data_IF_303760962180
#
_entry.id   IF_303760962180
#
_cell.length_a   1.000
_cell.length_b   1.000
_cell.length_c   1.000
_cell.angle_alpha   90.00
_cell.angle_beta   90.00
_cell.angle_gamma   90.00
#
_symmetry.space_group_name_H-M   'P 1'
#
loop_
_entity.id
_entity.type
_entity.pdbx_description
1 polymer ?
#
# COMPACT_ATOMS: atom_id res chain seq x y z
N UNK A 1 3.12 7.62 6.78
CA UNK A 1 2.15 6.76 7.45
C UNK A 1 2.43 6.80 9.57
N UNK A 2 1.59 7.83 9.92
CA UNK A 2 1.79 8.10 11.16
C UNK A 2 1.46 7.10 12.31
N UNK A 3 2.41 6.33 12.88
CA UNK A 3 2.46 5.47 13.61
C UNK A 3 1.32 6.31 15.10
N UNK A 4 0.69 5.72 15.37
CA UNK A 4 0.05 6.15 17.06
C UNK A 4 0.55 5.16 17.98
N UNK A 5 0.90 6.23 18.75
CA UNK A 5 2.01 5.62 19.87
C UNK A 5 0.63 4.73 20.60
N UNK A 6 0.73 3.42 21.77
CA UNK A 6 -0.09 3.44 22.72
C UNK A 6 -0.46 4.33 23.43
N UNK A 7 0.12 5.08 24.11
CA UNK A 7 -0.25 6.22 24.95
C UNK A 7 -1.79 7.49 24.13
N UNK A 8 -1.96 7.58 22.92
CA UNK A 8 -2.51 7.95 22.34
C UNK A 8 -4.02 7.23 22.24
N UNK A 9 -3.87 5.85 22.72
CA UNK A 9 -5.24 5.07 22.66
C UNK A 9 -5.94 5.07 23.90
N UNK A 10 -5.35 5.72 25.20
CA UNK A 10 -5.60 5.95 26.07
C UNK A 10 -6.23 7.61 26.62
N UNK A 11 -6.31 8.41 26.04
CA UNK A 11 -6.83 9.61 26.08
C UNK A 11 -8.09 9.57 25.50
N UNK A 12 -8.55 10.17 26.99
CA UNK A 12 -10.14 10.40 27.29
C UNK A 12 -11.20 11.12 25.64
N UNK A 13 -11.64 10.47 25.32
CA UNK A 13 -13.13 10.81 24.22
C UNK A 13 -13.23 12.27 24.76
N UNK A 14 -13.68 13.10 23.92
CA UNK A 14 -14.01 14.62 23.55
C UNK A 14 -15.59 14.74 24.65
N UNK A 15 -15.44 15.36 25.31
CA UNK A 15 -16.29 15.41 26.91
C UNK A 15 -17.96 16.19 26.05
N UNK A 16 -18.10 15.92 25.41
CA UNK A 16 -19.07 16.50 24.28
C UNK A 16 -19.25 15.96 23.00
N UNK A 17 -20.20 14.63 22.74
CA UNK A 17 -20.39 13.91 21.65
C UNK A 17 -21.98 15.03 21.16
N UNK A 18 -22.01 15.39 19.94
CA UNK A 18 -23.16 16.26 18.93
C UNK A 18 -24.40 14.38 18.85
N UNK A 19 -25.00 14.83 19.33
CA UNK A 19 -26.33 14.14 18.54
C UNK A 19 -26.05 13.79 17.12
N UNK A 20 -25.15 14.07 16.54
CA UNK A 20 -25.23 14.01 14.93
C UNK A 20 -24.71 12.47 14.51
N UNK A 21 -25.17 12.16 14.00
CA UNK A 21 -25.30 10.65 13.12
C UNK A 21 -24.48 10.90 11.46
N UNK A 22 -23.82 10.61 10.85
CA UNK A 22 -23.60 10.40 9.61
C UNK A 22 -22.97 8.79 9.41
N UNK A 23 -23.60 8.61 8.25
CA UNK A 23 -23.61 7.09 7.62
C UNK A 23 -22.67 6.75 6.77
N UNK A 24 -21.90 5.88 6.61
CA UNK A 24 -21.03 5.54 5.46
C UNK A 24 -21.59 4.08 5.03
N UNK A 25 -21.72 3.59 4.05
CA UNK A 25 -22.13 2.58 3.62
C UNK A 25 -20.99 1.90 2.01
N UNK A 26 -20.93 0.69 2.00
CA UNK A 26 -20.10 0.21 1.10
C UNK A 26 -21.11 -1.15 0.02
N UNK A 27 -21.26 -0.94 -1.07
CA UNK A 27 -22.04 -2.02 -1.77
C UNK A 27 -21.00 -2.64 -2.83
N UNK A 28 -21.57 -3.90 -2.91
CA UNK A 28 -21.33 -5.05 -4.20
C UNK A 28 -22.60 -4.41 -5.49
N UNK A 29 -21.76 -4.57 -6.53
CA UNK A 29 -22.63 -4.43 -8.00
C UNK A 29 -24.44 -5.21 -7.25
N UNK A 30 -24.51 -5.90 -6.80
CA UNK A 30 -25.81 -6.66 -6.83
C UNK A 30 -27.19 -5.63 -5.79
N UNK A 31 -28.28 -4.73 -6.39
CA UNK A 31 -28.69 -3.84 -5.38
C UNK A 31 -29.55 -4.06 -4.73
N UNK A 32 -29.68 -5.30 -4.21
CA UNK A 32 -30.67 -5.64 -2.75
C UNK A 32 -30.01 -5.67 -1.89
N UNK A 33 -28.89 -5.38 -1.41
CA UNK A 33 -27.83 -5.14 -0.44
C UNK A 33 -27.84 -3.56 -0.45
N UNK A 34 -27.61 -2.72 -0.95
CA UNK A 34 -27.70 -1.30 -0.62
C UNK A 34 -28.81 -0.57 0.26
N UNK A 35 -29.96 -1.26 -0.24
CA UNK A 35 -31.31 -0.60 0.26
C UNK A 35 -31.44 -0.79 1.42
N UNK A 36 -31.02 -2.31 1.91
CA UNK A 36 -30.87 -3.04 3.12
C UNK A 36 -30.59 -1.89 3.81
N UNK A 37 -28.49 -1.33 3.72
CA UNK A 37 -27.84 -0.56 4.66
C UNK A 37 -28.40 0.64 4.48
N UNK A 38 -28.62 1.27 3.82
CA UNK A 38 -29.25 2.42 3.70
C UNK A 38 -30.43 2.73 4.50
N UNK A 39 -30.88 1.76 4.76
CA UNK A 39 -32.44 1.67 5.54
C UNK A 39 -31.91 1.43 6.70
N UNK A 40 -31.06 0.59 7.00
CA UNK A 40 -30.48 0.22 8.56
C UNK A 40 -29.71 1.55 9.13
N UNK A 41 -29.18 2.65 8.09
CA UNK A 41 -28.38 3.73 8.06
C UNK A 41 -29.44 5.16 8.97
N UNK A 42 -30.26 4.70 7.54
CA UNK A 42 -31.75 5.57 8.31
C UNK A 42 -32.18 5.61 9.76
N UNK A 43 -32.62 3.88 9.79
CA UNK A 43 -33.23 3.83 10.86
C UNK A 43 -32.14 4.00 12.22
N UNK A 44 -31.33 3.83 12.22
CA UNK A 44 -29.92 4.65 13.22
C UNK A 44 -30.32 5.59 13.67
N UNK A 45 -30.61 6.59 12.65
CA UNK A 45 -31.04 7.91 12.52
C UNK A 45 -29.92 9.02 12.36
N UNK A 46 -29.20 8.54 11.23
CA UNK A 46 -28.34 9.05 10.37
C UNK A 46 -28.59 10.29 9.71
N UNK A 47 -27.90 11.73 9.74
CA UNK A 47 -28.60 12.69 9.41
C UNK A 47 -28.15 12.84 7.33
N UNK A 48 -27.22 12.14 7.27
CA UNK A 48 -26.37 12.00 5.92
C UNK A 48 -25.61 10.94 5.58
N UNK A 49 -25.76 10.14 4.34
CA UNK A 49 -25.29 9.08 4.05
C UNK A 49 -24.39 8.90 2.95
N UNK A 50 -23.56 8.78 3.28
CA UNK A 50 -22.20 8.82 1.96
C UNK A 50 -22.40 7.26 1.71
N UNK A 51 -22.06 6.94 0.20
CA UNK A 51 -21.78 5.40 0.08
C UNK A 51 -21.35 5.22 -1.25
N UNK A 52 -20.27 4.21 -1.15
CA UNK A 52 -19.65 4.06 -2.27
C UNK A 52 -19.99 2.45 -3.13
N UNK A 53 -20.11 2.72 -4.33
CA UNK A 53 -20.30 1.39 -5.19
C UNK A 53 -19.17 0.73 -5.08
N UNK A 54 -18.59 -0.67 -5.30
CA UNK A 54 -18.09 -1.18 -5.70
C UNK A 54 -17.94 -1.54 -6.94
N UNK A 55 -17.40 -0.69 -8.32
CA UNK A 55 -16.83 -1.17 -9.08
C UNK A 55 -15.75 -2.18 -9.20
N UNK A 56 -15.77 -3.38 -10.33
CA UNK A 56 -14.71 -4.47 -9.73
C UNK A 56 -13.35 -3.75 -10.18
N UNK A 57 -13.46 -2.53 -10.49
CA UNK A 57 -11.62 -1.85 -11.20
C UNK A 57 -10.99 -1.04 -10.05
N UNK A 58 -11.91 -0.25 -9.26
CA UNK A 58 -11.63 0.94 -8.76
C UNK A 58 -11.39 0.52 -7.15
N UNK A 59 -10.03 0.33 -6.43
CA UNK A 59 -9.69 0.40 -5.10
C UNK A 59 -10.63 1.72 -4.30
N UNK A 60 -10.47 2.38 -4.97
CA UNK A 60 -10.88 4.03 -4.52
C UNK A 60 -12.25 4.27 -3.78
N UNK A 61 -12.35 4.92 -2.73
CA UNK A 61 -13.53 5.41 -2.08
C UNK A 61 -13.93 6.87 -1.98
N UNK A 62 -14.18 7.01 -2.67
CA UNK A 62 -14.27 8.82 -3.17
C UNK A 62 -15.63 9.23 -1.99
N UNK A 63 -16.76 8.92 -1.87
CA UNK A 63 -17.94 8.88 -0.56
C UNK A 63 -17.12 8.61 1.00
N UNK A 64 -16.44 7.62 0.67
CA UNK A 64 -15.62 7.62 2.31
C UNK A 64 -14.50 8.62 2.35
N UNK A 65 -13.68 9.19 1.82
CA UNK A 65 -13.12 10.39 1.69
C UNK A 65 -13.99 11.58 2.02
N UNK A 66 -15.11 11.99 1.35
CA UNK A 66 -15.85 12.46 0.98
C UNK A 66 -16.70 12.79 2.59
N UNK A 67 -16.72 11.62 3.13
CA UNK A 67 -17.57 11.15 4.64
C UNK A 67 -16.33 11.79 5.65
N UNK A 68 -15.16 11.02 5.52
CA UNK A 68 -14.34 11.77 6.35
C UNK A 68 -13.93 13.43 6.33
N UNK A 69 -14.34 13.92 5.32
CA UNK A 69 -13.82 15.25 5.11
C UNK A 69 -15.20 16.41 5.87
N UNK A 70 -16.22 15.68 5.36
CA UNK A 70 -17.21 16.01 6.58
C UNK A 70 -17.61 16.08 8.11
N UNK A 71 -16.83 14.89 8.65
CA UNK A 71 -17.26 14.88 9.53
C UNK A 71 -16.20 15.76 10.94
N UNK A 72 -17.47 16.45 11.62
CA UNK A 72 -16.51 17.36 12.72
C UNK A 72 -16.62 16.63 13.74
N UNK A 73 -15.54 17.31 15.02
CA UNK A 73 -15.75 16.83 16.19
C UNK A 73 -16.86 16.79 16.74
N UNK A 74 -16.97 15.57 18.00
CA UNK A 74 -18.34 15.36 18.37
C UNK A 74 -19.29 14.60 17.47
N UNK A 75 -19.65 14.35 16.25
CA UNK A 75 -20.15 13.89 15.36
C UNK A 75 -19.88 12.18 15.49
N UNK A 76 -20.54 11.38 15.19
CA UNK A 76 -20.79 9.80 15.30
C UNK A 76 -20.98 9.19 14.18
N UNK A 77 -19.56 8.52 13.65
CA UNK A 77 -19.61 7.79 12.09
C UNK A 77 -20.63 6.69 12.59
N UNK A 78 -21.73 6.30 12.05
CA UNK A 78 -21.98 4.83 11.87
C UNK A 78 -22.16 4.32 10.45
N UNK A 79 -21.73 2.96 10.58
CA UNK A 79 -21.15 2.28 9.08
C UNK A 79 -22.28 0.51 9.77
N UNK A 80 -23.05 0.19 8.39
CA UNK A 80 -23.81 -1.11 9.07
C UNK A 80 -22.74 -2.61 9.62
N UNK A 81 -21.74 -2.43 9.50
CA UNK A 81 -20.81 -3.35 9.72
C UNK A 81 -19.58 -3.03 9.17
N UNK A 82 -18.30 -3.23 10.30
CA UNK A 82 -17.16 -3.50 10.24
C UNK A 82 -16.55 -3.43 8.98
N UNK A 83 -16.46 -4.41 8.29
CA UNK A 83 -16.50 -5.26 6.73
C UNK A 83 -16.83 -4.40 5.54
N UNK A 84 -17.48 -3.07 5.83
CA UNK A 84 -17.81 -1.92 5.10
C UNK A 84 -17.42 -1.00 4.93
N UNK A 85 -16.58 -0.86 6.46
CA UNK A 85 -15.80 0.45 6.79
C UNK A 85 -13.96 0.37 6.76
N UNK A 86 -13.44 -0.79 7.32
CA UNK A 86 -11.92 -1.72 7.05
C UNK A 86 -12.04 -2.44 5.85
N UNK A 87 -10.53 -2.63 5.10
CA UNK A 87 -10.00 -4.08 4.43
C UNK A 87 -9.24 -4.61 5.44
N UNK A 88 -9.26 -4.27 5.97
CA UNK A 88 -8.21 -5.43 7.14
C UNK A 88 -8.68 -4.93 8.51
N UNK A 89 -8.62 -5.87 9.50
CA UNK A 89 -8.45 -5.51 11.08
C UNK A 89 -7.53 -4.15 11.21
N UNK A 90 -6.27 -4.32 10.96
CA UNK A 90 -5.42 -3.16 10.73
C UNK A 90 -6.32 -1.72 10.14
N UNK A 91 -6.90 -1.92 9.20
CA UNK A 91 -6.91 -0.70 8.42
C UNK A 91 -7.79 0.26 9.15
N UNK A 92 -9.00 -1.12 9.40
CA UNK A 92 -9.80 -0.51 10.88
C UNK A 92 -9.38 0.38 12.32
N UNK A 93 -8.67 -0.42 12.55
CA UNK A 93 -8.33 -0.31 13.86
C UNK A 93 -7.94 1.53 13.48
N UNK A 94 -6.81 1.85 12.39
CA UNK A 94 -6.38 3.06 12.24
C UNK A 94 -7.68 3.59 11.80
N UNK A 95 -8.21 3.83 10.90
CA UNK A 95 -8.91 4.18 10.84
C UNK A 95 -9.92 4.80 11.72
N UNK A 96 -10.30 4.34 12.89
CA UNK A 96 -11.18 4.06 14.11
C UNK A 96 -10.49 4.80 15.32
N UNK A 97 -8.82 4.89 15.43
CA UNK A 97 -8.17 5.59 16.23
C UNK A 97 -7.91 7.37 15.67
N UNK A 98 -7.37 7.12 14.45
CA UNK A 98 -8.02 8.89 13.44
C UNK A 98 -9.35 9.43 13.51
N UNK A 99 -10.27 8.82 13.48
CA UNK A 99 -11.91 9.19 14.37
C UNK A 99 -11.63 9.91 15.20
N UNK A 100 -11.04 9.23 16.83
CA UNK A 100 -10.86 9.09 17.86
C UNK A 100 -10.13 10.59 18.18
N UNK A 101 -8.77 10.43 17.44
CA UNK A 101 -8.01 11.42 17.25
C UNK A 101 -8.76 12.85 17.16
N UNK A 102 -9.81 12.81 16.14
CA UNK A 102 -10.79 13.71 16.31
C UNK A 102 -11.85 14.16 16.81
N UNK A 103 -11.54 13.66 17.90
CA UNK A 103 -13.25 13.60 18.87
C UNK A 103 -14.39 13.32 17.75
N UNK A 104 -14.26 12.09 17.14
CA UNK A 104 -15.07 11.53 16.53
C UNK A 104 -15.35 10.17 17.45
N UNK A 105 -17.02 10.10 17.55
CA UNK A 105 -17.42 9.02 17.46
C UNK A 105 -17.70 7.79 16.58
N UNK A 106 -17.34 6.36 16.88
CA UNK A 106 -17.78 5.56 15.53
C UNK A 106 -18.65 3.85 15.99
N UNK A 107 -19.62 4.05 15.52
CA UNK A 107 -20.75 3.08 15.26
C UNK A 107 -20.88 1.84 14.59
N UNK A 108 -20.89 0.63 14.85
CA UNK A 108 -21.08 -0.49 13.81
C UNK A 108 -22.52 -1.19 14.23
N UNK A 109 -23.80 -1.77 13.09
CA UNK A 109 -24.68 -1.52 14.00
C UNK A 109 -25.05 -2.91 14.10
N UNK A 110 -23.82 -3.71 13.03
CA UNK A 110 -24.26 -5.34 13.24
C UNK A 110 -23.29 -5.93 14.46
N UNK A 111 -22.17 -5.60 14.38
CA UNK A 111 -21.48 -5.88 15.65
C UNK A 111 -21.60 -5.40 16.93
N UNK A 112 -23.22 -4.41 16.88
CA UNK A 112 -23.39 -3.75 18.09
C UNK A 112 -21.96 -2.84 19.10
N UNK A 113 -21.15 -2.52 18.17
CA UNK A 113 -20.03 -1.83 18.81
C UNK A 113 -20.35 -0.46 18.80
N UNK A 114 -19.76 0.70 19.76
CA UNK A 114 -20.34 2.08 19.77
C UNK A 114 -18.83 2.15 20.90
N UNK A 115 -17.91 3.26 20.39
CA UNK A 115 -17.02 4.12 20.51
C UNK A 115 -17.44 4.94 21.70
N UNK A 116 -18.21 5.22 21.59
CA UNK A 116 -19.01 6.19 22.60
C UNK A 116 -19.34 5.65 23.82
N UNK A 117 -19.05 4.39 24.38
CA UNK A 117 -19.38 4.21 25.43
C UNK A 117 -18.33 3.68 25.81
N UNK A 118 -18.04 3.05 27.78
CA UNK A 118 -16.90 2.60 28.10
C UNK A 118 -17.11 1.42 27.33
N UNK A 119 -17.89 0.65 27.78
CA UNK A 119 -18.14 -0.59 27.04
C UNK A 119 -17.49 -0.93 25.41
N UNK A 120 -17.63 0.21 24.78
CA UNK A 120 -17.51 -0.03 23.34
C UNK A 120 -15.71 0.18 23.00
N UNK A 121 -15.66 1.05 23.80
CA UNK A 121 -14.14 1.94 23.71
C UNK A 121 -13.70 0.51 24.70
N UNK A 122 -13.53 -0.34 25.82
CA UNK A 122 -12.87 -1.80 26.06
C UNK A 122 -12.74 -2.62 24.85
N UNK A 123 -13.71 -2.89 23.97
CA UNK A 123 -13.51 -4.13 22.99
C UNK A 123 -13.14 -3.43 21.70
N UNK A 124 -13.33 -2.33 21.24
CA UNK A 124 -11.95 -1.56 20.45
C UNK A 124 -10.62 -1.48 21.03
N UNK A 125 -10.08 -1.23 22.03
CA UNK A 125 -9.09 -1.13 22.58
C UNK A 125 -8.45 -2.88 22.76
N UNK A 126 -9.35 -3.86 23.25
CA UNK A 126 -8.73 -5.26 22.90
C UNK A 126 -8.94 -5.28 21.14
N UNK A 127 -9.33 -4.85 20.41
CA UNK A 127 -9.12 -5.55 18.90
C UNK A 127 -7.98 -4.59 18.56
N UNK A 128 -7.88 -3.55 18.76
CA UNK A 128 -6.61 -2.72 18.59
C UNK A 128 -5.24 -3.28 18.99
N UNK A 129 -5.39 -3.97 20.10
CA UNK A 129 -3.90 -4.94 20.75
C UNK A 129 -3.84 -6.33 19.95
N UNK A 130 -5.31 -6.53 19.68
CA UNK A 130 -5.20 -7.87 18.85
C UNK A 130 -4.68 -8.00 17.50
N UNK A 131 -4.79 -6.83 16.56
CA UNK A 131 -4.37 -6.20 15.38
C UNK A 131 -2.66 -6.04 15.58
N UNK A 132 -2.36 -5.15 16.37
CA UNK A 132 -0.98 -5.71 16.73
C UNK A 132 -0.24 -6.73 17.06
N UNK A 133 -0.59 -7.53 17.82
CA UNK A 133 -0.20 -8.88 17.75
C UNK A 133 -0.50 -10.06 16.66
N UNK A 134 -0.94 -9.37 15.85
CA UNK A 134 -1.10 -10.13 14.57
C UNK A 134 -0.27 -9.38 13.80
N UNK A 135 -0.61 -8.46 13.42
CA UNK A 135 1.04 -7.09 12.58
C UNK A 135 2.62 -7.91 13.24
N UNK A 136 2.56 -8.11 14.28
CA UNK A 136 4.26 -8.47 14.94
C UNK A 136 4.65 -9.79 14.72
N UNK A 137 3.29 -11.08 14.45
CA UNK A 137 3.38 -12.27 13.97
C UNK A 137 3.62 -12.25 12.60
N UNK A 138 3.03 -11.72 11.96
CA UNK A 138 3.21 -11.36 10.04
C UNK A 138 4.46 -11.31 10.12
N UNK A 139 5.23 -10.48 10.40
CA UNK A 139 6.13 -9.54 10.62
C UNK A 139 7.53 -10.56 10.81
N UNK A 140 7.15 -11.27 12.04
CA UNK A 140 8.12 -12.25 12.49
C UNK A 140 8.35 -13.30 11.95
N UNK A 141 6.89 -13.93 11.19
CA UNK A 141 7.50 -15.37 9.96
C UNK A 141 7.52 -14.67 8.84
N UNK A 142 7.74 -13.55 8.79
CA UNK A 142 8.08 -13.04 7.25
C UNK A 142 9.79 -12.88 7.41
N UNK A 143 10.09 -12.65 8.74
CA UNK A 143 11.62 -12.25 8.30
C UNK A 143 12.11 -13.74 8.74
N UNK A 144 11.88 -14.89 9.45
CA UNK A 144 12.16 -15.70 9.52
C UNK A 144 12.14 -16.62 8.35
N UNK A 145 11.34 -16.56 7.47
CA UNK A 145 10.94 -17.18 5.83
C UNK A 145 12.17 -16.13 4.96
N UNK A 146 12.42 -15.62 4.89
CA UNK A 146 13.55 -14.45 4.78
C UNK A 146 14.75 -14.77 4.89
N UNK A 147 15.29 -15.21 6.40
CA UNK A 147 16.41 -15.39 6.38
C UNK A 147 16.47 -17.02 6.35
N UNK A 148 15.43 -17.94 6.43
CA UNK A 148 15.69 -19.41 5.90
C UNK A 148 15.87 -19.57 4.30
N UNK A 149 15.49 -18.97 3.47
CA UNK A 149 15.45 -18.65 1.97
C UNK A 149 16.69 -18.30 1.78
N UNK A 150 17.35 -16.81 2.85
CA UNK A 150 18.73 -16.89 2.40
C UNK A 150 19.65 -17.35 2.74
N UNK A 151 19.55 -18.43 3.65
CA UNK A 151 20.30 -19.55 3.98
C UNK A 151 20.34 -20.67 2.73
N UNK A 152 19.21 -20.72 2.36
CA UNK A 152 19.54 -21.87 1.04
C UNK A 152 19.82 -21.29 -0.52
N UNK A 153 20.44 -20.18 0.01
CA UNK A 153 21.13 -19.10 -1.27
C UNK A 153 19.79 -18.49 -2.40
N UNK A 154 18.88 -18.03 -1.94
CA UNK A 154 17.87 -17.69 -2.21
C UNK A 154 18.15 -15.87 -2.15
N UNK A 155 18.79 -15.27 -2.96
CA UNK A 155 18.45 -13.69 -2.69
C UNK A 155 17.07 -12.89 -2.98
N UNK A 156 16.54 -12.66 -2.15
CA UNK A 156 15.07 -11.69 -3.05
C UNK A 156 15.45 -10.25 -3.68
N UNK A 157 14.08 -9.87 -5.12
CA UNK A 157 14.79 -8.85 -5.45
C UNK A 157 14.56 -9.52 -7.08
N UNK A 158 14.42 -8.08 -7.93
CA UNK A 158 13.97 -8.47 -9.42
C UNK A 158 15.15 -9.16 -10.07
N UNK A 159 14.55 -10.17 -10.97
CA UNK A 159 15.90 -11.16 -11.51
C UNK A 159 16.86 -10.31 -12.51
N UNK A 160 18.01 -10.43 -11.67
CA UNK A 160 18.45 -9.83 -13.18
C UNK A 160 18.24 -10.21 -14.82
N UNK A 161 18.12 -9.08 -15.67
CA UNK A 161 17.74 -9.26 -17.28
C UNK A 161 19.47 -9.55 -17.37
N UNK A 162 20.44 -9.05 -16.56
CA UNK A 162 22.27 -9.61 -17.11
C UNK A 162 22.63 -10.59 -16.80
N UNK A 163 23.14 -11.35 -17.73
CA UNK A 163 23.39 -12.83 -17.61
C UNK A 163 24.69 -12.98 -18.67
N UNK A 164 25.62 -13.96 -18.05
CA UNK A 164 27.15 -14.11 -18.68
C UNK A 164 27.35 -13.85 -20.25
N UNK A 165 26.38 -14.29 -21.11
CA UNK A 165 26.49 -14.44 -22.63
C UNK A 165 25.90 -12.40 -22.99
N UNK A 166 24.93 -11.94 -22.27
CA UNK A 166 24.78 -10.26 -22.44
C UNK A 166 25.84 -9.82 -22.07
N UNK A 167 26.89 -9.94 -21.10
CA UNK A 167 28.28 -9.20 -20.33
C UNK A 167 29.12 -9.63 -21.47
N UNK A 168 29.10 -10.88 -22.24
CA UNK A 168 30.34 -11.43 -22.84
C UNK A 168 30.20 -10.63 -24.20
N UNK A 169 28.85 -10.57 -25.08
CA UNK A 169 28.22 -9.41 -26.18
C UNK A 169 28.70 -8.30 -26.06
N UNK A 170 28.11 -7.22 -25.10
CA UNK A 170 28.79 -6.36 -24.33
C UNK A 170 30.13 -6.12 -24.43
N UNK A 171 31.53 -7.04 -24.28
CA UNK A 171 32.56 -6.34 -24.27
C UNK A 171 32.93 -6.79 -25.59
N UNK A 172 32.86 -8.05 -26.57
CA UNK A 172 32.89 -7.89 -27.85
C UNK A 172 32.47 -6.39 -28.74
N UNK A 173 31.90 -6.01 -28.72
CA UNK A 173 31.13 -4.73 -29.03
C UNK A 173 31.89 -3.55 -28.73
N UNK A 174 32.29 -3.45 -27.29
CA UNK A 174 32.89 -2.26 -26.63
C UNK A 174 34.28 -1.39 -27.65
N UNK A 175 35.20 -2.83 -27.83
CA UNK A 175 36.44 -1.90 -28.83
C UNK A 175 36.03 -1.88 -30.12
N UNK A 176 35.13 -2.22 -30.48
CA UNK A 176 34.96 -1.17 -32.19
C UNK A 176 34.50 0.59 -31.95
N UNK A 177 34.95 1.34 -32.56
CA UNK A 177 34.84 2.89 -32.45
C UNK A 177 33.42 3.21 -32.96
N UNK A 178 32.59 2.02 -34.02
CA UNK A 178 31.47 2.79 -34.36
C UNK A 178 30.25 2.67 -33.11
N UNK A 179 30.32 1.69 -32.39
CA UNK A 179 29.90 1.57 -31.23
C UNK A 179 29.51 2.34 -29.82
N UNK A 180 28.96 2.90 -29.56
CA UNK A 180 28.87 3.84 -28.49
C UNK A 180 28.32 3.23 -27.42
N UNK A 181 28.24 3.46 -26.18
CA UNK A 181 27.92 2.60 -24.66
C UNK A 181 26.41 2.73 -25.00
N UNK A 182 25.85 3.79 -25.05
CA UNK A 182 24.37 3.85 -25.34
C UNK A 182 23.97 2.70 -26.56
N UNK A 183 24.68 2.94 -27.43
CA UNK A 183 24.04 2.29 -28.61
C UNK A 183 23.85 0.53 -28.67
N UNK A 184 25.24 0.15 -27.66
CA UNK A 184 25.01 -1.29 -27.01
C UNK A 184 24.23 -1.46 -26.04
N UNK A 185 23.76 -0.75 -25.46
CA UNK A 185 22.92 -1.00 -24.24
C UNK A 185 21.51 -0.78 -24.97
N UNK A 186 21.41 0.02 -25.66
CA UNK A 186 19.95 -0.26 -26.57
C UNK A 186 20.13 -1.79 -27.27
N UNK A 187 20.78 -2.13 -28.10
CA UNK A 187 20.75 -2.85 -28.60
C UNK A 187 20.49 -4.34 -27.69
N UNK A 188 21.66 -4.60 -26.84
CA UNK A 188 21.28 -5.54 -25.67
C UNK A 188 19.88 -5.17 -24.75
N UNK A 189 19.25 -4.21 -24.78
CA UNK A 189 17.92 -4.35 -23.96
C UNK A 189 18.68 -3.85 -22.58
N UNK A 190 19.43 -2.97 -22.15
CA UNK A 190 19.97 -3.18 -20.85
C UNK A 190 19.82 -1.48 -20.58
N UNK A 191 20.36 -0.93 -19.48
CA UNK A 191 20.55 0.60 -19.11
C UNK A 191 22.02 0.43 -19.58
N UNK A 192 22.02 2.07 -19.86
CA UNK A 192 23.79 2.17 -19.63
C UNK A 192 24.53 2.12 -18.23
N UNK A 193 24.03 2.31 -17.33
CA UNK A 193 24.30 2.34 -15.56
C UNK A 193 24.50 0.28 -15.82
N UNK A 194 23.80 -0.09 -16.26
CA UNK A 194 23.65 -1.47 -16.21
C UNK A 194 24.94 -2.07 -17.03
N UNK A 195 25.25 -1.81 -17.98
CA UNK A 195 26.29 -2.49 -18.51
C UNK A 195 28.08 -1.38 -17.49
N UNK A 196 28.17 -0.33 -16.63
CA UNK A 196 29.14 0.25 -16.07
C UNK A 196 29.04 -0.64 -14.50
N UNK A 197 27.67 -1.23 -14.36
CA UNK A 197 28.10 -1.98 -13.18
C UNK A 197 27.92 -3.21 -13.45
N UNK A 198 27.92 -4.18 -14.30
CA UNK A 198 28.59 -5.09 -14.73
C UNK A 198 29.83 -5.44 -15.46
N UNK A 199 30.53 -4.30 -16.14
CA UNK A 199 31.80 -4.59 -17.04
C UNK A 199 33.09 -3.28 -15.98
N UNK A 200 33.25 -3.56 -15.06
CA UNK A 200 34.22 -2.55 -14.06
C UNK A 200 35.41 -1.90 -15.34
N UNK A 201 36.03 -2.94 -16.13
CA UNK A 201 36.88 -2.96 -16.96
C UNK A 201 36.13 -2.05 -18.72
N UNK A 202 34.82 -0.88 -18.63
CA UNK A 202 34.33 -0.80 -19.63
C UNK A 202 35.29 0.24 -20.30
N UNK A 203 35.80 1.14 -19.79
CA UNK A 203 36.91 2.56 -20.07
C UNK A 203 37.99 1.88 -20.68
N UNK A 204 38.77 0.92 -20.04
CA UNK A 204 39.78 0.29 -20.69
C UNK A 204 39.51 -0.70 -22.09
N UNK A 205 38.34 -1.07 -22.43
CA UNK A 205 38.26 -1.74 -23.49
C UNK A 205 37.71 -0.95 -24.45
N UNK A 206 37.23 0.14 -24.22
CA UNK A 206 36.44 1.16 -25.04
C UNK A 206 38.41 1.89 -25.71
N UNK A 207 39.03 1.92 -24.99
CA UNK A 207 40.48 2.64 -25.13
C UNK A 207 41.51 1.62 -25.77
N UNK A 208 41.29 0.58 -25.80
CA UNK A 208 42.12 -0.91 -26.51
C UNK A 208 41.39 -0.24 -28.25
N UNK A 209 41.27 0.61 -28.68
CA UNK A 209 40.33 0.26 -29.73
C UNK A 209 41.50 -0.42 -30.99
N UNK A 210 40.53 -1.42 -31.76
CA UNK A 210 41.29 -1.88 -33.03
C UNK A 210 41.63 -0.68 -33.80
N UNK A 211 42.85 -0.84 -33.98
CA UNK A 211 43.34 0.23 -35.46
C UNK A 211 42.82 0.07 -36.57
N UNK A 212 41.64 0.82 -36.91
CA UNK A 212 41.15 1.36 -38.50
C UNK A 212 42.27 0.33 -39.48
N UNK A 213 41.84 -0.68 -39.95
CA UNK A 213 42.38 -1.46 -41.44
C UNK A 213 42.19 -0.20 -42.73
N UNK A 214 43.47 0.41 -42.75
CA UNK A 214 43.22 1.22 -43.73
C UNK A 214 43.02 0.29 -45.23
N UNK A 215 42.51 0.14 -45.50
CA UNK A 215 42.29 -0.47 -47.30
C UNK A 215 42.90 0.54 -48.26
N UNK A 216 44.40 -0.22 -48.83
CA UNK A 216 44.94 0.74 -49.63
C UNK A 216 44.09 0.51 -50.74
N UNK A 217 44.13 2.01 -51.66
CA UNK A 217 43.58 1.98 -52.79
C UNK A 217 43.72 1.20 -54.00
N UNK A 218 43.20 0.28 -54.24
CA UNK A 218 43.29 -0.95 -55.56
C UNK A 218 43.92 0.23 -56.73
N UNK A 219 45.38 0.46 -57.27
CA UNK A 219 45.47 0.58 -58.27
C UNK A 219 45.11 -0.20 -59.67
#
# INVERSE_FOLDING_TARGET
MTTYAPDDLLEAFPTRLTEIRIGYGRVSTKGQSLDRQLDALKGAGCRRIFADKKSGKTAERPELKACHAFLQEGDTLVVPSLDRYGRSLQDLVNMVAELRARGIGFQSLHEALDTTTPGGRLIFHVFAALAEFIRELIVAGTNEGLAAARARGKTGGRPTVVNVELIRAARDMLPNPENSVASIARLLGVSVGTLYNHIPDLQELRASRLPRQIEAPAH
#
